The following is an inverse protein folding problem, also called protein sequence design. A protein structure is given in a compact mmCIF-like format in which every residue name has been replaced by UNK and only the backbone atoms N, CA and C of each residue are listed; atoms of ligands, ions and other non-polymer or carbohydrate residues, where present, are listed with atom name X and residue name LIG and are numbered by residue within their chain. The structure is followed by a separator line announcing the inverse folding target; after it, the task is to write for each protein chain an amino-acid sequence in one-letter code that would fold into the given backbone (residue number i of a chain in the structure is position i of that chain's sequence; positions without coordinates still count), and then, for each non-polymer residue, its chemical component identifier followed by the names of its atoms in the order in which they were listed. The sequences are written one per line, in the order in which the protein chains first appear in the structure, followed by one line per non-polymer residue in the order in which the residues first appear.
data_IF_957624289490
#
_entry.id   IF_957624289490
#
_cell.length_a   1.000
_cell.length_b   1.000
_cell.length_c   1.000
_cell.angle_alpha   90.00
_cell.angle_beta   90.00
_cell.angle_gamma   90.00
#
_symmetry.space_group_name_H-M   'P 1'
#
loop_
_entity.id
_entity.type
_entity.pdbx_description
1 polymer ?
#
# COMPACT_ATOMS: atom_id res chain seq x y z
N UNK A 1 9.82 -14.34 -11.62
CA UNK A 1 8.60 -14.40 -12.17
C UNK A 1 7.76 -13.52 -11.30
N UNK A 2 6.61 -13.32 -11.84
CA UNK A 2 5.28 -12.61 -11.35
C UNK A 2 4.43 -14.12 -10.56
N UNK A 3 4.15 -15.07 -11.45
CA UNK A 3 3.79 -16.33 -10.71
C UNK A 3 4.46 -16.73 -9.46
N UNK A 4 6.29 -17.27 -10.26
CA UNK A 4 6.82 -17.87 -9.11
C UNK A 4 6.87 -17.01 -7.80
N UNK A 5 7.06 -15.98 -7.74
CA UNK A 5 7.22 -14.70 -6.36
C UNK A 5 5.43 -15.07 -6.01
N UNK A 6 4.37 -14.73 -6.86
CA UNK A 6 3.32 -14.91 -5.64
C UNK A 6 2.73 -16.25 -5.39
N UNK A 7 3.45 -17.43 -5.95
CA UNK A 7 3.29 -18.73 -4.79
C UNK A 7 4.21 -19.11 -4.02
N UNK A 8 5.35 -18.41 -4.34
CA UNK A 8 6.02 -18.52 -3.22
C UNK A 8 5.79 -17.88 -1.82
N UNK A 9 5.13 -16.17 -1.98
CA UNK A 9 4.75 -15.44 -1.00
C UNK A 9 3.19 -16.27 0.01
N UNK A 10 2.39 -16.58 -1.19
CA UNK A 10 1.67 -17.63 -0.60
C UNK A 10 1.93 -18.46 0.52
N UNK A 11 2.67 -19.52 -0.40
CA UNK A 11 3.45 -20.35 0.58
C UNK A 11 4.39 -20.11 2.08
N UNK A 12 4.82 -19.07 1.84
CA UNK A 12 5.34 -18.55 2.69
C UNK A 12 4.13 -17.98 3.86
N UNK A 13 3.12 -17.58 3.81
CA UNK A 13 2.62 -17.61 4.53
C UNK A 13 1.65 -16.38 4.26
N UNK A 14 2.22 -15.15 3.53
CA UNK A 14 1.80 -13.92 2.93
C UNK A 14 0.27 -13.43 3.26
N UNK A 15 -0.27 -12.29 3.87
CA UNK A 15 -1.32 -12.00 3.87
C UNK A 15 -2.24 -11.57 2.73
N UNK A 16 -1.36 -10.14 2.03
CA UNK A 16 -1.67 -10.52 0.56
C UNK A 16 -0.31 -9.65 -0.02
N UNK A 17 -0.72 -9.29 -1.30
CA UNK A 17 0.33 -9.30 -2.56
C UNK A 17 0.02 -7.69 -2.81
N UNK A 18 0.94 -7.15 -3.09
CA UNK A 18 1.11 -5.75 -3.39
C UNK A 18 1.74 -5.69 -4.92
N UNK A 19 1.34 -5.62 -6.05
CA UNK A 19 1.77 -5.61 -7.68
C UNK A 19 1.75 -4.21 -8.20
N UNK A 20 3.18 -4.26 -8.42
CA UNK A 20 3.39 -2.62 -8.94
C UNK A 20 2.93 -2.81 -10.79
N UNK A 21 2.23 -2.32 -10.75
CA UNK A 21 1.82 -2.21 -12.02
C UNK A 21 2.09 -0.63 -13.24
N UNK A 22 2.22 0.10 -12.75
CA UNK A 22 3.01 1.41 -12.81
C UNK A 22 4.65 1.26 -13.48
N UNK A 23 4.49 1.81 -14.95
CA UNK A 23 5.91 1.65 -16.20
C UNK A 23 6.82 2.14 -15.92
N UNK A 24 6.66 3.60 -15.63
CA UNK A 24 7.50 4.47 -15.06
C UNK A 24 8.38 4.75 -14.34
N UNK A 25 7.78 4.26 -13.51
CA UNK A 25 8.72 4.73 -11.66
C UNK A 25 8.57 3.37 -11.06
N UNK A 26 8.13 2.40 -11.07
CA UNK A 26 7.74 1.03 -10.32
C UNK A 26 8.12 0.26 -11.49
N UNK A 27 8.45 0.72 -12.21
CA UNK A 27 8.92 -0.57 -13.75
C UNK A 27 8.27 -2.28 -13.05
N UNK A 28 6.68 -1.66 -13.13
CA UNK A 28 5.74 -2.83 -12.75
C UNK A 28 4.77 -2.86 -14.59
N UNK A 29 3.66 -3.96 -14.34
CA UNK A 29 2.88 -4.12 -15.41
C UNK A 29 2.11 -4.72 -15.24
N UNK A 30 0.32 -4.66 -15.28
CA UNK A 30 -0.69 -5.07 -15.55
C UNK A 30 -0.66 -6.40 -15.54
N UNK A 31 0.11 -6.85 -16.65
CA UNK A 31 0.20 -8.54 -16.50
C UNK A 31 0.90 -9.18 -15.76
N UNK A 32 1.58 -8.26 -14.95
CA UNK A 32 2.07 -9.21 -13.21
C UNK A 32 0.87 -9.51 -12.32
N UNK A 33 0.21 -8.47 -12.21
CA UNK A 33 -1.09 -8.60 -11.45
C UNK A 33 -2.40 -9.75 -11.97
N UNK A 34 -2.85 -9.47 -13.47
CA UNK A 34 -3.12 -10.37 -13.80
C UNK A 34 -2.90 -12.19 -13.15
N UNK A 35 -1.40 -12.29 -13.61
CA UNK A 35 -0.74 -13.23 -13.82
C UNK A 35 -0.72 -13.40 -12.57
N UNK A 36 -0.17 -13.20 -11.16
CA UNK A 36 -0.72 -13.48 -9.65
C UNK A 36 -1.82 -13.51 -9.12
N UNK A 37 -2.93 -12.81 -9.83
CA UNK A 37 -3.89 -13.20 -9.38
C UNK A 37 -4.68 -14.80 -9.96
N UNK A 38 -4.18 -15.22 -11.09
CA UNK A 38 -4.63 -16.43 -11.71
C UNK A 38 -4.10 -17.84 -11.31
N UNK A 39 -3.20 -17.16 -10.06
CA UNK A 39 -2.35 -18.37 -9.41
C UNK A 39 -2.41 -18.56 -7.76
N UNK A 40 -2.97 -17.10 -7.54
CA UNK A 40 -2.96 -17.14 -6.02
C UNK A 40 -4.28 -16.61 -5.49
N UNK A 41 -5.41 -17.28 -3.95
CA UNK A 41 -6.17 -16.33 -3.68
C UNK A 41 -6.26 -15.23 -2.75
N UNK A 42 -4.76 -14.54 -2.82
CA UNK A 42 -4.54 -13.67 -1.44
C UNK A 42 -4.98 -12.31 -2.14
N UNK A 43 -5.38 -11.77 -1.30
CA UNK A 43 -6.16 -10.05 -2.28
C UNK A 43 -4.93 -9.57 -2.36
N UNK A 44 -4.69 -8.60 -3.42
CA UNK A 44 -4.33 -7.83 -4.44
C UNK A 44 -4.68 -6.46 -4.46
N UNK A 45 -2.94 -5.71 -3.53
CA UNK A 45 -3.31 -4.43 -4.26
C UNK A 45 -2.61 -3.88 -5.40
N UNK A 46 -3.17 -3.09 -5.90
CA UNK A 46 -2.34 -2.35 -7.51
C UNK A 46 -1.88 -1.43 -7.15
N UNK A 47 -0.52 -1.71 -7.16
CA UNK A 47 0.58 -0.63 -6.51
C UNK A 47 0.65 0.04 -7.62
N UNK A 48 -0.04 1.53 -7.99
CA UNK A 48 0.25 2.76 -9.07
C UNK A 48 -0.14 3.81 -8.51
N UNK A 49 0.23 4.75 -9.00
CA UNK A 49 -0.45 6.08 -9.12
C UNK A 49 -1.82 6.54 -9.70
N UNK A 50 -2.60 6.30 -8.64
CA UNK A 50 -4.33 6.45 -9.61
C UNK A 50 -4.59 8.32 -9.31
N UNK A 51 -4.65 8.80 -9.96
CA UNK A 51 -4.46 9.89 -10.75
C UNK A 51 -5.77 10.53 -11.48
N UNK A 52 -6.66 9.86 -11.36
CA UNK A 52 -8.49 10.23 -12.19
C UNK A 52 -9.22 8.43 -11.89
N UNK A 53 -10.10 9.15 -12.49
CA UNK A 53 -11.31 7.87 -11.78
C UNK A 53 -11.38 6.22 -12.79
N UNK A 54 -10.67 6.83 -14.22
CA UNK A 54 -10.53 5.74 -15.24
C UNK A 54 -9.39 4.16 -14.47
N UNK A 55 -8.57 4.74 -13.47
CA UNK A 55 -7.21 3.90 -12.99
C UNK A 55 -7.69 3.00 -11.67
N UNK A 56 -9.41 3.74 -11.09
CA UNK A 56 -9.83 3.32 -10.31
C UNK A 56 -10.74 2.15 -10.63
N UNK A 57 -11.30 2.37 -12.06
CA UNK A 57 -12.64 1.43 -12.50
C UNK A 57 -11.56 0.23 -13.57
N UNK A 58 -10.67 0.78 -14.05
CA UNK A 58 -9.29 0.01 -14.99
C UNK A 58 -8.92 -0.98 -13.63
N UNK A 59 -8.72 -0.78 -11.91
CA UNK A 59 -7.92 -1.52 -11.29
C UNK A 59 -9.17 -2.62 -10.99
N UNK A 60 -10.39 -2.00 -10.70
CA UNK A 60 -11.76 -3.21 -9.92
C UNK A 60 -11.19 -4.49 -11.29
N UNK A 61 -11.62 -3.69 -12.74
CA UNK A 61 -11.54 -4.60 -14.16
C UNK A 61 -10.25 -5.87 -13.88
N UNK A 62 -8.76 -5.33 -13.65
CA UNK A 62 -7.87 -5.83 -13.84
C UNK A 62 -7.75 -6.47 -12.59
N UNK A 63 -8.93 -6.86 -11.28
CA UNK A 63 -9.38 -7.96 -10.31
C UNK A 63 -8.51 -6.99 -9.02
N UNK A 64 -8.46 -5.71 -8.55
CA UNK A 64 -7.40 -5.28 -7.37
C UNK A 64 -8.57 -5.56 -6.21
N UNK A 65 -7.87 -6.15 -5.21
CA UNK A 65 -8.94 -5.92 -3.80
C UNK A 65 -8.69 -4.80 -3.11
N UNK A 66 -8.17 -4.04 -3.38
CA UNK A 66 -7.02 -2.78 -2.71
C UNK A 66 -6.75 -1.55 -4.07
N UNK A 67 -6.50 -0.62 -3.62
CA UNK A 67 -5.90 0.59 -4.31
C UNK A 67 -5.44 1.20 -3.23
N UNK A 68 -4.35 1.73 -4.27
CA UNK A 68 -3.03 2.94 -3.64
C UNK A 68 -3.60 4.32 -3.98
N UNK A 69 -3.91 5.28 -2.90
CA UNK A 69 -4.04 6.75 -2.80
C UNK A 69 -2.81 7.44 -2.13
N UNK A 70 -2.47 8.59 -2.48
CA UNK A 70 -0.39 8.56 -2.41
C UNK A 70 -1.26 10.19 -1.78
N UNK A 71 -1.42 10.38 -0.56
CA UNK A 71 -1.39 11.86 -0.25
C UNK A 71 -0.69 13.24 -0.93
N UNK A 72 0.59 13.08 -1.15
CA UNK A 72 1.31 13.94 -1.26
C UNK A 72 1.19 13.95 -2.66
N UNK A 73 0.88 12.96 -3.75
CA UNK A 73 0.29 13.27 -4.88
C UNK A 73 -0.80 13.83 -5.54
N UNK A 74 -2.22 13.91 -4.44
CA UNK A 74 -3.24 14.38 -4.68
C UNK A 74 -3.59 15.56 -3.80
N UNK A 75 -5.08 16.10 -4.84
CA UNK A 75 -5.43 17.01 -3.88
C UNK A 75 -6.53 17.04 -2.91
N UNK A 76 -7.16 17.37 -2.04
CA UNK A 76 -8.33 16.78 -1.07
C UNK A 76 -9.37 16.55 -1.73
N UNK A 77 -9.70 17.56 -3.33
CA UNK A 77 -11.22 16.90 -3.89
C UNK A 77 -10.56 15.74 -4.94
N UNK A 78 -9.68 15.49 -5.23
CA UNK A 78 -9.15 14.14 -6.27
C UNK A 78 -9.38 13.00 -4.94
N UNK A 79 -8.32 13.33 -4.13
CA UNK A 79 -8.35 12.05 -3.14
C UNK A 79 -9.51 11.56 -2.43
N UNK A 80 -11.46 12.48 -2.59
CA UNK A 80 -12.29 12.63 -1.91
C UNK A 80 -13.06 11.45 -2.80
N UNK A 81 -12.88 11.89 -4.08
CA UNK A 81 -13.57 11.24 -5.14
C UNK A 81 -12.81 10.02 -5.67
N UNK A 82 -11.68 9.86 -6.11
CA UNK A 82 -11.17 8.57 -6.31
C UNK A 82 -11.36 7.19 -4.47
N UNK A 83 -11.57 8.07 -3.53
CA UNK A 83 -11.59 7.09 -2.19
C UNK A 83 -13.40 6.71 -2.47
N UNK A 84 -14.49 7.69 -2.86
CA UNK A 84 -15.57 6.98 -2.73
C UNK A 84 -15.73 6.25 -3.93
N UNK A 85 -15.48 6.26 -5.21
CA UNK A 85 -15.14 5.06 -6.26
C UNK A 85 -14.85 3.97 -6.34
N UNK A 86 -13.65 3.86 -5.25
CA UNK A 86 -13.01 2.60 -4.32
C UNK A 86 -13.84 2.04 -3.74
N UNK A 87 -14.46 2.46 -2.88
CA UNK A 87 -15.44 2.25 -1.97
C UNK A 87 -16.54 1.75 -2.51
N UNK A 88 -17.44 2.52 -3.17
CA UNK A 88 -18.59 1.86 -3.79
C UNK A 88 -18.37 0.47 -5.16
N UNK A 89 -17.15 0.20 -5.32
CA UNK A 89 -16.65 -0.97 -6.32
C UNK A 89 -16.28 -1.67 -5.63
N UNK A 90 -16.53 -1.90 -4.03
CA UNK A 90 -16.32 -2.71 -2.84
C UNK A 90 -14.32 -3.22 -2.68
N UNK A 91 -13.74 -1.88 -3.33
CA UNK A 91 -12.67 -2.06 -2.91
C UNK A 91 -11.70 -1.36 -1.93
N UNK A 92 -11.00 -2.17 -1.11
CA UNK A 92 -10.22 -1.13 0.26
C UNK A 92 -9.27 -0.32 -0.46
N UNK A 93 -8.86 0.37 0.50
CA UNK A 93 -7.85 1.91 -0.08
C UNK A 93 -6.59 1.74 1.03
N UNK A 94 -5.85 1.40 0.24
CA UNK A 94 -4.50 2.29 1.25
C UNK A 94 -4.01 3.67 1.14
N UNK A 95 -4.27 4.31 2.10
CA UNK A 95 -4.02 5.55 2.17
C UNK A 95 -2.93 5.99 2.43
N UNK A 96 -1.70 6.11 1.41
CA UNK A 96 -0.04 6.60 1.81
C UNK A 96 -0.28 7.96 2.08
N UNK A 97 0.08 7.51 3.29
CA UNK A 97 1.02 9.41 4.13
C UNK A 97 2.34 9.27 4.35
N UNK A 98 3.44 10.16 4.35
CA UNK A 98 4.74 10.60 4.77
C UNK A 98 4.60 11.78 5.28
N UNK A 99 3.97 12.40 6.10
CA UNK A 99 3.97 13.69 6.99
C UNK A 99 2.60 14.06 7.80
N UNK A 100 2.78 14.77 8.78
CA UNK A 100 1.39 14.58 9.79
C UNK A 100 0.25 15.50 9.00
N UNK A 101 0.74 16.70 7.84
CA UNK A 101 -0.38 17.69 7.36
C UNK A 101 -1.16 16.43 6.39
N UNK A 102 -0.75 15.51 5.92
CA UNK A 102 -1.43 14.50 5.13
C UNK A 102 -2.15 13.23 5.95
N UNK A 103 -1.84 13.21 7.00
CA UNK A 103 -2.17 12.28 7.58
C UNK A 103 -3.54 12.94 8.19
N UNK A 104 -3.47 14.61 8.42
CA UNK A 104 -4.74 15.59 9.08
C UNK A 104 -5.63 15.29 7.73
N UNK A 105 -5.40 15.42 6.48
CA UNK A 105 -6.23 15.60 5.54
C UNK A 105 -6.81 14.60 5.19
N UNK A 106 -6.15 12.63 5.35
CA UNK A 106 -6.56 11.55 5.17
C UNK A 106 -7.61 11.41 6.43
N UNK A 107 -7.48 11.72 6.93
CA UNK A 107 -8.62 11.48 8.37
C UNK A 107 -9.98 12.46 8.15
N UNK A 108 -9.57 13.66 7.30
CA UNK A 108 -10.71 13.92 7.17
C UNK A 108 -11.51 13.23 5.97
N UNK A 109 -11.58 12.10 5.35
CA UNK A 109 -11.91 11.14 4.29
C UNK A 109 -13.20 10.31 5.48
N UNK A 110 -14.09 10.28 4.38
CA UNK A 110 -15.44 9.14 5.30
C UNK A 110 -14.82 7.93 6.55
N UNK A 111 -15.36 7.88 7.34
CA UNK A 111 -14.41 6.62 7.99
C UNK A 111 -15.43 5.46 7.60
N UNK A 112 -14.44 4.84 7.13
CA UNK A 112 -14.71 2.73 6.48
C UNK A 112 -14.09 2.11 7.22
N UNK A 113 -14.47 1.09 6.58
CA UNK A 113 -13.28 -0.40 7.16
C UNK A 113 -12.32 -0.68 6.19
N UNK A 114 -12.89 -0.14 5.14
CA UNK A 114 -11.93 -0.27 3.60
C UNK A 114 -10.90 0.72 3.88
N UNK A 115 -10.84 1.77 4.86
CA UNK A 115 -9.77 2.86 4.86
C UNK A 115 -8.47 1.69 5.41
N UNK A 116 -7.16 1.66 4.75
CA UNK A 116 -6.19 1.11 5.43
C UNK A 116 -5.43 2.34 5.56
N UNK A 117 -4.08 2.76 6.78
CA UNK A 117 -3.45 3.71 6.13
C UNK A 117 -1.93 3.41 6.47
N UNK A 118 -1.51 3.79 5.42
CA UNK A 118 -0.18 3.25 5.04
C UNK A 118 1.19 4.78 5.40
N UNK A 119 2.17 4.63 6.67
CA UNK A 119 3.17 5.50 6.19
C UNK A 119 4.23 5.02 5.74
N UNK A 120 4.64 5.21 4.82
CA UNK A 120 5.75 5.39 3.45
C UNK A 120 7.10 5.97 4.67
N UNK A 121 7.70 4.74 4.69
CA UNK A 121 9.03 5.29 5.47
C UNK A 121 10.06 6.09 4.73
N UNK A 122 9.54 6.10 3.39
CA UNK A 122 10.94 6.61 2.32
C UNK A 122 10.22 8.07 2.09
N UNK A 123 11.08 9.27 1.93
CA UNK A 123 10.58 10.47 1.21
C UNK A 123 10.29 10.31 0.70
N UNK A 124 9.36 10.78 -0.73
CA UNK A 124 9.56 10.75 -2.19
C UNK A 124 10.36 12.07 -2.83
N UNK A 125 10.84 12.74 -2.36
CA UNK A 125 12.07 13.73 -2.90
C UNK A 125 13.00 13.28 -2.72
N UNK A 126 13.36 12.89 -1.40
CA UNK A 126 15.05 12.90 -1.61
C UNK A 126 15.27 10.89 -1.30
N UNK A 127 14.73 10.56 -1.39
CA UNK A 127 14.68 8.83 -1.38
C UNK A 127 15.49 8.71 0.12
N UNK A 128 15.15 9.43 1.07
CA UNK A 128 16.03 8.52 2.46
C UNK A 128 14.53 8.28 3.07
N UNK A 129 15.19 6.89 3.86
CA UNK A 129 14.27 5.87 4.61
C UNK A 129 15.10 5.78 5.55
N UNK A 130 13.91 6.22 6.65
CA UNK A 130 13.83 6.36 8.34
C UNK A 130 12.46 5.36 8.90
N UNK A 131 12.85 4.68 9.82
CA UNK A 131 11.26 4.59 10.79
C UNK A 131 10.98 5.36 11.78
N UNK A 132 11.97 6.22 11.46
CA UNK A 132 10.72 7.34 12.29
C UNK A 132 9.86 8.01 12.03
N UNK A 133 9.98 7.59 10.56
CA UNK A 133 8.14 8.41 10.16
C UNK A 133 7.38 7.66 11.04
N UNK A 134 7.45 6.70 10.29
CA UNK A 134 5.97 5.10 11.35
C UNK A 134 5.87 5.91 12.82
N UNK A 135 7.43 5.72 13.60
CA UNK A 135 7.15 6.21 14.98
C UNK A 135 6.57 7.65 15.68
N UNK A 136 6.96 8.27 14.87
CA UNK A 136 6.21 9.95 14.68
C UNK A 136 4.66 10.15 14.37
N UNK A 137 4.46 9.30 13.36
CA UNK A 137 3.18 9.51 12.74
C UNK A 137 1.61 8.65 13.14
N UNK A 138 2.51 7.27 13.23
CA UNK A 138 1.38 6.43 14.03
C UNK A 138 0.28 6.66 15.37
N UNK A 139 1.12 7.23 16.31
CA UNK A 139 0.62 8.11 17.38
C UNK A 139 -0.53 9.07 17.25
N UNK A 140 -0.56 9.28 16.07
CA UNK A 140 -1.82 10.33 15.66
C UNK A 140 -2.91 9.26 15.11
N UNK A 141 -2.88 8.22 14.10
CA UNK A 141 -3.86 8.01 13.87
C UNK A 141 -4.52 6.88 14.96
N UNK A 142 -5.61 7.37 15.30
CA UNK A 142 -6.81 6.65 15.79
C UNK A 142 -6.61 5.21 15.95
N UNK A 143 -7.23 4.92 17.19
CA UNK A 143 -6.79 3.51 17.65
C UNK A 143 -7.86 2.32 16.82
N UNK A 144 -8.58 2.94 16.26
CA UNK A 144 -9.71 1.96 15.75
C UNK A 144 -9.19 2.08 13.46
N UNK A 145 -8.05 2.30 13.80
CA UNK A 145 -7.63 2.42 12.58
C UNK A 145 -6.27 1.38 11.97
N UNK A 146 -6.75 0.60 10.74
CA UNK A 146 -5.34 -0.76 10.48
C UNK A 146 -4.07 0.62 9.85
N UNK A 147 -2.85 0.66 10.69
CA UNK A 147 -2.02 0.97 10.19
C UNK A 147 -0.90 -0.06 9.41
N UNK A 148 -0.70 0.08 8.19
CA UNK A 148 0.58 -0.56 7.22
C UNK A 148 1.76 0.45 7.14
N UNK A 149 3.11 -0.10 7.78
CA UNK A 149 4.46 0.75 7.58
C UNK A 149 4.41 0.11 6.35
N UNK A 150 5.34 0.89 5.51
CA UNK A 150 6.13 0.69 3.84
C UNK A 150 7.37 1.16 4.18
N UNK A 151 8.25 0.57 3.45
CA UNK A 151 9.62 0.55 3.15
C UNK A 151 10.65 0.57 4.27
N UNK A 152 12.22 0.40 4.36
CA UNK A 152 12.83 0.47 5.30
C UNK A 152 12.86 -0.97 6.53
N UNK A 153 11.87 -1.77 6.05
CA UNK A 153 11.88 -3.16 6.70
C UNK A 153 12.40 -4.44 6.22
N UNK A 154 13.89 -4.48 7.06
CA UNK A 154 14.40 -5.61 6.72
C UNK A 154 14.87 -6.84 7.38
N UNK A 155 14.47 -6.41 8.73
CA UNK A 155 14.80 -7.53 9.94
C UNK A 155 13.45 -7.64 10.54
N UNK A 156 13.27 -8.78 11.47
CA UNK A 156 12.16 -8.63 12.38
C UNK A 156 12.16 -8.21 13.61
N UNK A 157 13.64 -7.22 13.52
CA UNK A 157 13.68 -6.35 14.33
C UNK A 157 12.76 -4.73 14.07
N UNK A 158 13.31 -4.83 12.88
CA UNK A 158 12.55 -3.49 12.34
C UNK A 158 10.84 -3.71 12.40
N UNK A 159 10.40 -4.40 12.16
CA UNK A 159 8.79 -5.37 12.43
C UNK A 159 8.08 -4.89 13.58
N UNK A 160 9.43 -5.46 14.66
CA UNK A 160 9.02 -5.36 16.18
C UNK A 160 8.75 -4.07 16.30
N UNK A 161 9.92 -3.34 15.90
CA UNK A 161 10.03 -1.64 16.42
C UNK A 161 8.95 -1.07 16.06
N UNK A 162 8.36 -1.11 14.88
CA UNK A 162 7.17 -0.08 14.15
C UNK A 162 5.68 -0.29 15.02
N UNK A 163 5.82 -2.03 15.13
CA UNK A 163 4.26 -2.63 15.74
C UNK A 163 4.13 -1.69 17.19
N UNK A 164 5.30 -1.61 17.77
CA UNK A 164 5.50 -0.79 19.15
C UNK A 164 4.35 0.16 19.09
N UNK A 165 4.84 1.03 18.10
CA UNK A 165 3.90 2.31 17.64
C UNK A 165 2.56 2.23 17.22
N UNK A 166 1.86 0.87 16.51
CA UNK A 166 0.74 1.07 16.49
C UNK A 166 0.80 -0.05 14.84
N UNK A 167 1.59 -0.08 14.37
CA UNK A 167 1.70 -0.89 13.10
C UNK A 167 0.96 -2.14 13.17
N UNK A 168 0.61 -2.58 12.50
CA UNK A 168 -0.35 -4.16 12.62
C UNK A 168 -0.03 -4.66 11.27
N UNK A 169 0.07 -4.16 9.83
CA UNK A 169 0.67 -4.58 9.21
C UNK A 169 1.47 -4.03 8.56
N UNK A 170 2.46 -4.78 7.46
CA UNK A 170 3.47 -4.53 7.10
C UNK A 170 3.94 -4.72 5.40
N UNK A 171 4.03 -3.65 4.69
CA UNK A 171 4.37 -3.77 3.19
C UNK A 171 6.05 -3.90 2.96
N UNK A 172 6.46 -4.64 2.57
CA UNK A 172 8.00 -5.30 2.46
C UNK A 172 8.14 -5.61 0.91
N UNK A 173 9.21 -5.15 0.39
CA UNK A 173 8.94 -5.25 -1.04
C UNK A 173 10.69 -5.58 -1.40
N UNK A 174 11.40 -4.45 -1.19
CA UNK A 174 12.72 -4.83 -1.25
C UNK A 174 12.96 -5.91 -0.63
N UNK A 175 13.59 -5.63 0.71
CA UNK A 175 14.00 -6.94 1.48
C UNK A 175 13.90 -8.43 0.88
N UNK A 176 12.68 -8.50 0.54
CA UNK A 176 12.21 -10.30 0.19
C UNK A 176 12.91 -10.13 -1.34
N UNK A 177 12.25 -9.05 -2.43
CA UNK A 177 13.09 -9.20 -3.11
C UNK A 177 14.51 -9.52 -3.77
N UNK A 178 14.91 -9.02 -3.17
CA UNK A 178 16.79 -9.43 -2.38
C UNK A 178 16.98 -10.39 -2.38
N UNK A 179 16.26 -11.29 -2.16
CA UNK A 179 16.73 -12.39 -1.76
C UNK A 179 17.22 -13.70 -3.06
N UNK A 180 17.79 -14.61 -2.71
CA UNK A 180 17.82 -15.83 -4.16
C UNK A 180 16.45 -16.83 -3.74
N UNK A 181 15.72 -16.77 -2.77
CA UNK A 181 15.17 -17.67 -2.81
C UNK A 181 13.53 -16.97 -1.95
N UNK A 182 12.15 -17.18 -2.69
CA UNK A 182 10.92 -16.26 -2.16
C UNK A 182 10.05 -17.14 -1.23
#
# INVERSE_FOLDING_TARGET
DAVDAAKGYEQAGATCLSVLTDRQYFKGHDHYMIKARNVTNLPVLRKDFMVDEYHIYESRALGADCILLIMACLDDETVAHLHKISIDLGMDVLIEIHTQQELERALKLPKSTHNIYGINNRDLNTFEVTLETTRKLARYVPEDRLIVSESGLFTPADLADVARYGARCFLIGEALMRQDDV
#
